data_IF_857535044526
#
_entry.id   IF_857535044526
#
_cell.length_a   1.000
_cell.length_b   1.000
_cell.length_c   1.000
_cell.angle_alpha   90.00
_cell.angle_beta   90.00
_cell.angle_gamma   90.00
#
_symmetry.space_group_name_H-M   'P 1'
#
loop_
_entity.id
_entity.type
_entity.pdbx_description
1 polymer ?
#
# COMPACT_ATOMS: atom_id res chain seq x y z
N UNK A 1 6.17 5.43 13.54
CA UNK A 1 5.52 4.19 12.47
C UNK A 1 6.93 3.83 12.28
N UNK A 2 6.94 2.48 12.16
CA UNK A 2 8.40 1.84 11.70
C UNK A 2 8.72 1.93 10.40
N UNK A 3 9.70 1.89 10.52
CA UNK A 3 10.23 2.50 8.70
C UNK A 3 9.72 0.94 8.30
N UNK A 4 9.57 1.38 7.06
CA UNK A 4 9.15 0.28 5.93
C UNK A 4 10.81 -0.26 5.48
N UNK A 5 11.12 -1.27 5.22
CA UNK A 5 12.34 -1.84 4.61
C UNK A 5 11.49 -1.90 3.32
N UNK A 6 11.95 -1.20 2.36
CA UNK A 6 12.17 -0.70 0.73
C UNK A 6 12.98 -1.70 -0.01
N UNK A 7 12.44 -2.85 -0.15
CA UNK A 7 13.35 -3.49 -1.43
C UNK A 7 13.93 -3.38 -2.71
N UNK A 8 13.17 -1.59 -2.60
CA UNK A 8 13.99 -1.41 -3.87
C UNK A 8 15.57 -0.48 -4.03
N UNK A 9 15.46 -0.27 -2.61
CA UNK A 9 16.89 0.42 -2.11
C UNK A 9 18.25 -0.49 -2.45
N UNK A 10 17.56 -2.20 -2.65
CA UNK A 10 18.65 -2.87 -2.58
C UNK A 10 19.08 -3.25 -4.41
N UNK A 11 20.03 -3.29 -4.74
CA UNK A 11 20.37 -3.93 -6.12
C UNK A 11 20.81 -5.24 -6.09
N UNK A 12 19.96 -5.90 -7.16
CA UNK A 12 19.79 -7.22 -7.49
C UNK A 12 21.33 -8.32 -7.32
N UNK A 13 22.25 -7.93 -8.14
CA UNK A 13 23.51 -8.01 -8.81
C UNK A 13 24.60 -7.84 -7.92
N UNK A 14 23.86 -7.09 -6.87
CA UNK A 14 25.44 -6.87 -5.67
C UNK A 14 25.43 -7.41 -4.56
N UNK A 15 26.66 -7.89 -3.93
CA UNK A 15 26.87 -8.32 -2.33
C UNK A 15 26.96 -6.81 -1.44
N UNK A 16 26.33 -7.61 -0.69
CA UNK A 16 26.20 -5.98 0.22
C UNK A 16 27.29 -7.16 2.16
N UNK A 17 27.46 -6.10 2.54
CA UNK A 17 27.91 -6.72 3.89
C UNK A 17 26.68 -6.19 4.62
N UNK A 18 26.73 -6.88 6.42
CA UNK A 18 25.52 -6.29 6.95
C UNK A 18 25.40 -4.91 7.31
N UNK A 19 26.66 -4.23 7.14
CA UNK A 19 26.98 -2.76 7.20
C UNK A 19 26.20 -2.25 6.34
N UNK A 20 26.30 -2.32 4.77
CA UNK A 20 26.35 -1.97 3.81
C UNK A 20 24.51 -1.98 3.72
N UNK A 21 23.80 -3.30 4.09
CA UNK A 21 22.68 -3.69 4.32
C UNK A 21 21.98 -2.90 5.14
N UNK A 22 22.58 -1.72 6.54
CA UNK A 22 22.35 -1.30 7.55
C UNK A 22 22.27 0.21 7.01
N UNK A 23 23.13 0.40 6.08
CA UNK A 23 23.34 2.24 5.66
C UNK A 23 21.67 2.30 4.12
N UNK A 24 21.61 0.89 3.55
CA UNK A 24 20.92 1.21 2.55
C UNK A 24 19.56 1.00 2.48
N UNK A 25 19.22 0.15 3.76
CA UNK A 25 17.76 0.58 4.58
C UNK A 25 17.25 1.41 5.57
N UNK A 26 18.30 2.00 6.39
CA UNK A 26 18.63 2.60 7.31
C UNK A 26 17.58 2.26 8.26
N UNK A 27 18.37 0.55 8.79
CA UNK A 27 17.84 -0.27 9.52
C UNK A 27 18.80 -0.65 10.76
N UNK A 28 18.81 -0.75 12.25
CA UNK A 28 20.61 -1.25 12.73
C UNK A 28 20.74 -2.15 12.64
N UNK A 29 22.39 -2.45 12.86
CA UNK A 29 22.88 -3.79 12.10
C UNK A 29 22.59 -4.89 12.49
N UNK A 30 21.71 -4.93 13.97
CA UNK A 30 21.36 -5.68 15.15
C UNK A 30 20.45 -6.64 13.93
N UNK A 31 19.44 -5.67 13.78
CA UNK A 31 18.50 -6.47 12.94
C UNK A 31 18.79 -6.89 11.73
N UNK A 32 19.83 -6.52 10.98
CA UNK A 32 20.18 -7.07 9.55
C UNK A 32 20.62 -8.84 10.25
N UNK A 33 21.67 -8.99 11.69
CA UNK A 33 22.06 -10.05 12.27
C UNK A 33 21.52 -11.03 12.49
N UNK A 34 20.03 -10.24 12.84
CA UNK A 34 18.93 -11.44 12.83
C UNK A 34 17.95 -11.45 12.24
N UNK A 35 18.16 -11.08 11.03
CA UNK A 35 17.79 -11.61 9.81
C UNK A 35 18.42 -12.88 9.41
N UNK A 36 19.39 -12.97 9.49
CA UNK A 36 20.88 -13.77 9.29
C UNK A 36 20.50 -15.04 9.96
N UNK A 37 20.09 -14.75 11.43
CA UNK A 37 19.71 -16.03 12.39
C UNK A 37 18.50 -16.28 11.82
N UNK A 38 17.34 -15.70 11.41
CA UNK A 38 16.18 -15.99 10.93
C UNK A 38 16.03 -17.19 9.40
N UNK A 39 17.81 -17.03 8.93
CA UNK A 39 16.99 -17.81 7.79
C UNK A 39 17.04 -16.69 6.59
N UNK A 40 17.92 -15.48 6.81
CA UNK A 40 18.46 -15.30 5.39
C UNK A 40 19.92 -15.40 5.01
N UNK A 41 19.86 -15.90 3.52
CA UNK A 41 20.97 -16.84 3.16
C UNK A 41 22.33 -15.80 3.01
N UNK A 42 23.33 -16.97 3.27
CA UNK A 42 24.74 -16.20 2.99
C UNK A 42 25.42 -16.85 1.83
N UNK A 43 26.26 -15.81 1.35
CA UNK A 43 27.02 -16.81 0.10
C UNK A 43 27.84 -17.63 0.49
N UNK A 44 29.13 -17.20 1.85
CA UNK A 44 30.01 -17.80 2.44
C UNK A 44 29.96 -17.68 3.79
N UNK A 45 30.00 -18.80 4.64
CA UNK A 45 31.15 -18.51 6.26
C UNK A 45 31.76 -17.83 6.22
N UNK A 46 32.65 -17.47 5.32
CA UNK A 46 33.81 -16.31 5.27
C UNK A 46 33.67 -15.39 5.91
N UNK A 47 34.68 -14.31 7.02
CA UNK A 47 34.15 -13.28 7.64
C UNK A 47 34.79 -12.25 6.26
N UNK A 48 33.93 -11.30 5.48
CA UNK A 48 33.11 -10.59 6.41
C UNK A 48 31.68 -11.73 5.24
N UNK A 49 31.10 -11.47 6.33
CA UNK A 49 29.94 -11.75 5.84
C UNK A 49 28.73 -11.80 4.53
N UNK A 50 28.73 -11.61 3.35
CA UNK A 50 27.90 -11.46 2.35
C UNK A 50 26.99 -11.73 2.30
N UNK A 51 25.62 -11.12 1.59
CA UNK A 51 24.75 -11.12 1.13
C UNK A 51 23.92 -10.67 -0.33
N UNK A 52 24.01 -11.66 -1.19
CA UNK A 52 23.34 -11.21 -1.97
C UNK A 52 22.00 -10.78 -2.37
N UNK A 53 22.06 -9.22 -2.91
CA UNK A 53 20.94 -8.52 -3.04
C UNK A 53 19.31 -9.14 -3.71
N UNK A 54 19.92 -10.13 -4.76
CA UNK A 54 18.59 -10.99 -4.79
C UNK A 54 18.01 -11.43 -3.93
N UNK A 55 18.89 -12.44 -3.02
CA UNK A 55 18.10 -13.36 -2.08
C UNK A 55 17.32 -12.37 -0.41
N UNK A 56 18.66 -11.07 -0.68
CA UNK A 56 17.42 -9.82 0.16
C UNK A 56 16.40 -9.36 -0.21
N UNK A 57 16.24 -9.09 -1.39
CA UNK A 57 15.13 -8.63 -1.86
C UNK A 57 13.93 -9.92 -1.90
N UNK A 58 14.18 -10.87 -1.87
CA UNK A 58 13.23 -12.30 -1.80
C UNK A 58 12.32 -12.17 0.00
N UNK A 59 13.91 -12.23 0.65
CA UNK A 59 13.73 -12.08 2.15
C UNK A 59 12.73 -11.02 2.24
N UNK A 60 12.67 -9.55 2.49
CA UNK A 60 12.40 -8.67 2.27
C UNK A 60 10.50 -8.80 1.88
N UNK A 61 10.64 -9.48 0.73
CA UNK A 61 9.38 -9.61 -0.03
C UNK A 61 7.87 -10.62 0.82
N UNK A 62 9.12 -11.68 1.24
CA UNK A 62 8.53 -12.90 2.09
C UNK A 62 7.91 -12.29 3.39
N UNK A 63 8.93 -11.65 4.16
CA UNK A 63 8.72 -11.23 5.66
C UNK A 63 7.73 -9.97 5.12
N UNK A 64 7.57 -9.10 4.42
CA UNK A 64 5.90 -8.64 4.21
C UNK A 64 5.11 -9.14 4.11
N UNK A 65 4.91 -10.42 3.14
CA UNK A 65 4.06 -10.72 2.90
C UNK A 65 3.21 -11.81 4.07
N UNK A 66 4.23 -12.42 4.90
CA UNK A 66 3.89 -12.87 6.49
C UNK A 66 3.26 -12.19 6.96
N UNK A 67 3.38 -10.87 6.99
CA UNK A 67 2.75 -9.48 8.23
C UNK A 67 1.46 -8.96 6.65
N UNK A 68 1.38 -8.74 5.87
CA UNK A 68 -0.03 -8.72 5.07
C UNK A 68 -0.86 -9.39 4.89
N UNK A 69 -2.06 -8.87 5.27
CA UNK A 69 -3.30 -10.01 5.40
C UNK A 69 -3.97 -9.93 3.70
N UNK A 70 -4.17 -11.43 3.75
CA UNK A 70 -5.06 -12.03 2.45
C UNK A 70 -6.51 -11.54 2.55
N UNK A 71 -6.24 -10.49 1.39
CA UNK A 71 -8.09 -10.18 1.23
C UNK A 71 -8.28 -10.52 0.04
N UNK A 72 -9.62 -11.46 -0.61
CA UNK A 72 -10.01 -11.46 -1.38
C UNK A 72 -10.62 -10.13 -2.09
N UNK A 73 -11.22 -10.46 -3.39
CA UNK A 73 -11.19 -8.93 -4.18
C UNK A 73 -11.82 -8.55 -3.55
N UNK A 74 -13.33 -9.31 -3.12
CA UNK A 74 -14.41 -8.74 -2.44
C UNK A 74 -14.59 -8.17 -1.11
N UNK A 75 -13.44 -8.94 -0.20
CA UNK A 75 -12.92 -8.46 1.12
C UNK A 75 -12.54 -7.03 1.02
N UNK A 76 -12.59 -6.56 2.17
CA UNK A 76 -11.73 -5.16 2.50
C UNK A 76 -11.00 -5.52 4.20
N UNK A 77 -9.79 -5.01 4.08
CA UNK A 77 -9.09 -5.02 5.18
C UNK A 77 -9.59 -3.89 6.57
N UNK A 78 -9.91 -4.34 7.69
CA UNK A 78 -10.18 -3.32 8.21
C UNK A 78 -9.08 -3.37 9.36
N UNK A 79 -8.77 -2.16 9.20
CA UNK A 79 -7.98 -2.04 10.60
C UNK A 79 -8.44 -1.96 12.28
N UNK A 80 -9.79 -1.95 12.62
CA UNK A 80 -9.97 -2.29 13.94
C UNK A 80 -10.18 -3.73 14.29
N UNK A 81 -10.88 -4.53 13.25
CA UNK A 81 -10.89 -5.96 13.44
C UNK A 81 -9.31 -6.84 13.00
N UNK A 82 -8.18 -6.19 12.38
CA UNK A 82 -7.48 -6.55 11.67
C UNK A 82 -7.46 -7.57 11.50
N UNK A 83 -8.25 -7.85 10.60
CA UNK A 83 -8.94 -9.19 9.39
C UNK A 83 -9.47 -8.83 8.15
N UNK A 84 -9.53 -9.51 7.46
CA UNK A 84 -10.31 -9.47 6.15
C UNK A 84 -11.66 -9.10 6.45
N UNK A 85 -13.00 -8.94 6.05
CA UNK A 85 -13.89 -8.50 6.25
C UNK A 85 -14.62 -8.12 5.01
N UNK A 86 -16.01 -8.75 5.01
CA UNK A 86 -16.80 -8.21 3.79
C UNK A 86 -17.26 -6.64 4.21
N UNK A 87 -17.69 -6.05 3.35
CA UNK A 87 -18.04 -4.88 4.13
C UNK A 87 -19.73 -4.71 3.14
N UNK A 88 -20.33 -3.40 4.80
CA UNK A 88 -21.55 -3.63 4.47
C UNK A 88 -21.91 -2.84 3.05
N UNK A 89 -23.03 -3.81 2.06
CA UNK A 89 -23.39 -4.05 0.92
C UNK A 89 -23.83 -2.13 0.26
N UNK A 90 -24.45 -1.61 1.40
CA UNK A 90 -25.51 -0.18 1.27
C UNK A 90 -24.41 0.60 1.56
N UNK A 91 -23.08 0.80 2.15
CA UNK A 91 -22.27 1.94 2.10
C UNK A 91 -20.77 1.54 1.15
N UNK A 92 -20.87 0.60 0.28
CA UNK A 92 -19.83 0.28 -0.57
C UNK A 92 -19.77 1.37 -1.91
N UNK A 93 -18.74 2.27 -2.13
CA UNK A 93 -18.35 2.66 -3.23
C UNK A 93 -16.73 2.77 -3.85
N UNK A 94 -17.35 2.88 -5.27
CA UNK A 94 -16.26 2.53 -6.33
C UNK A 94 -16.33 4.42 -6.78
N UNK A 95 -14.73 4.61 -6.76
CA UNK A 95 -14.35 5.40 -6.86
C UNK A 95 -13.46 5.42 -7.69
N UNK A 96 -13.77 5.53 -9.38
CA UNK A 96 -12.24 5.53 -10.28
C UNK A 96 -11.70 6.23 -10.64
N UNK A 97 -10.26 5.60 -10.50
CA UNK A 97 -8.78 6.73 -10.51
C UNK A 97 -8.17 6.43 -11.70
N UNK A 98 -6.98 7.04 -12.02
CA UNK A 98 -6.08 7.04 -13.53
C UNK A 98 -5.77 5.35 -13.47
N UNK A 99 -5.34 5.05 -14.63
CA UNK A 99 -4.80 4.16 -15.25
C UNK A 99 -5.09 2.81 -14.33
N UNK A 100 -6.68 2.88 -14.88
CA UNK A 100 -8.02 1.92 -15.02
C UNK A 100 -7.82 1.13 -13.26
N UNK A 101 -7.60 1.89 -12.46
CA UNK A 101 -7.81 1.31 -10.94
C UNK A 101 -9.30 1.78 -10.22
N UNK A 102 -10.17 1.18 -9.48
CA UNK A 102 -11.01 1.77 -8.63
C UNK A 102 -10.40 1.96 -7.53
N UNK A 103 -10.93 2.94 -6.38
CA UNK A 103 -11.06 2.96 -5.73
C UNK A 103 -12.35 2.81 -4.20
N UNK A 104 -12.15 1.36 -4.01
CA UNK A 104 -13.63 0.76 -3.05
C UNK A 104 -13.52 1.29 -1.96
N UNK A 105 -14.63 2.20 -0.79
CA UNK A 105 -14.75 2.21 0.05
C UNK A 105 -15.52 2.53 1.00
N UNK A 106 -16.22 1.74 1.95
CA UNK A 106 -17.23 0.79 2.85
C UNK A 106 -16.91 0.74 4.25
N UNK A 107 -18.12 0.41 4.97
CA UNK A 107 -17.95 0.23 6.33
C UNK A 107 -18.41 -1.15 6.53
N UNK A 108 -16.52 -1.56 7.73
CA UNK A 108 -16.99 -2.84 8.18
C UNK A 108 -18.37 -3.13 8.64
N UNK A 109 -19.13 -4.47 8.46
CA UNK A 109 -20.18 -5.01 8.99
C UNK A 109 -20.07 -5.27 10.54
N UNK A 110 -18.73 -5.67 11.12
CA UNK A 110 -18.78 -5.81 12.91
C UNK A 110 -18.49 -4.76 13.48
N UNK A 111 -17.85 -3.58 13.18
CA UNK A 111 -17.51 -2.67 13.61
C UNK A 111 -17.52 -0.92 13.25
N UNK A 112 -18.11 -1.18 11.85
CA UNK A 112 -18.66 0.34 11.45
C UNK A 112 -17.46 1.47 10.78
N UNK A 113 -16.15 0.66 11.06
CA UNK A 113 -15.18 1.17 10.55
C UNK A 113 -15.12 1.81 9.41
N UNK A 114 -14.77 2.70 8.61
CA UNK A 114 -14.11 3.35 7.44
C UNK A 114 -13.30 1.86 7.05
N UNK A 115 -13.30 1.32 6.02
CA UNK A 115 -12.24 0.53 4.74
C UNK A 115 -12.05 0.76 3.75
N UNK A 116 -11.10 0.83 3.49
CA UNK A 116 -10.55 1.37 1.94
C UNK A 116 -9.64 0.27 1.21
N UNK A 117 -9.76 0.00 0.22
CA UNK A 117 -9.06 -0.84 -0.80
C UNK A 117 -9.09 -0.51 -2.55
N UNK A 118 -8.10 -0.60 -3.15
CA UNK A 118 -7.77 -0.30 -4.67
C UNK A 118 -8.04 -1.67 -5.21
N UNK A 119 -8.61 -1.36 -6.45
CA UNK A 119 -9.21 -2.92 -7.24
C UNK A 119 -9.33 -2.12 -8.75
N UNK A 120 -8.83 -3.34 -9.56
CA UNK A 120 -8.91 -2.99 -10.95
C UNK A 120 -10.01 -2.80 -11.15
N UNK A 121 -10.43 -1.48 -12.46
CA UNK A 121 -11.52 -1.25 -12.81
C UNK A 121 -12.63 -2.21 -13.31
N UNK A 122 -11.78 -3.29 -14.43
CA UNK A 122 -12.76 -4.27 -15.16
C UNK A 122 -13.20 -5.24 -14.03
N UNK A 123 -12.46 -5.60 -12.78
CA UNK A 123 -13.19 -6.34 -11.76
C UNK A 123 -14.48 -5.66 -10.74
N UNK A 124 -14.58 -4.69 -11.11
CA UNK A 124 -15.97 -4.18 -10.21
C UNK A 124 -16.48 -4.43 -10.45
N UNK A 125 -17.64 -5.19 -11.26
CA UNK A 125 -18.49 -5.55 -11.64
C UNK A 125 -18.71 -6.53 -11.22
N UNK A 126 -17.33 -7.82 -11.03
CA UNK A 126 -17.51 -8.85 -10.48
C UNK A 126 -17.72 -8.88 -9.48
N UNK A 127 -16.75 -8.00 -8.11
CA UNK A 127 -17.09 -7.71 -6.82
C UNK A 127 -18.20 -7.57 -6.81
N UNK A 128 -19.10 -6.61 -7.29
CA UNK A 128 -20.28 -5.92 -7.06
C UNK A 128 -21.43 -7.14 -7.39
N UNK A 129 -21.31 -8.28 -8.42
CA UNK A 129 -21.97 -9.33 -8.05
C UNK A 129 -22.14 -10.23 -7.10
N UNK A 130 -20.59 -10.13 -6.43
CA UNK A 130 -20.40 -11.29 -5.33
C UNK A 130 -20.60 -10.73 -4.22
N UNK A 131 -21.21 -9.22 -4.04
CA UNK A 131 -21.42 -8.52 -2.71
C UNK A 131 -23.27 -8.33 -3.11
N UNK A 132 -23.43 -9.01 -3.66
CA UNK A 132 -24.81 -8.76 -3.71
C UNK A 132 -25.67 -7.53 -3.56
N UNK A 133 -25.06 -6.46 -4.22
CA UNK A 133 -25.50 -4.85 -4.28
C UNK A 133 -26.11 -4.70 -5.17
N UNK A 134 -26.84 -4.02 -5.32
CA UNK A 134 -27.71 -2.65 -6.33
C UNK A 134 -27.00 -1.94 -6.75
N UNK A 135 -26.23 -1.98 -8.50
CA UNK A 135 -25.15 -0.89 -8.90
C UNK A 135 -25.39 0.02 -8.64
N UNK A 136 -24.60 0.86 -8.07
CA UNK A 136 -24.82 2.45 -7.73
C UNK A 136 -25.00 3.17 -9.39
N UNK A 137 -25.97 3.49 -9.78
CA UNK A 137 -26.27 4.09 -10.97
C UNK A 137 -25.04 5.52 -11.02
N UNK A 138 -24.28 5.32 -11.62
CA UNK A 138 -23.00 6.20 -11.76
C UNK A 138 -23.28 7.53 -12.11
N UNK A 139 -23.28 8.31 -10.90
CA UNK A 139 -23.18 9.85 -10.96
C UNK A 139 -22.20 9.62 -11.58
N UNK A 140 -21.88 10.64 -12.56
CA UNK A 140 -21.11 10.85 -12.99
C UNK A 140 -20.30 12.17 -12.01
N UNK A 141 -19.17 11.38 -10.92
CA UNK A 141 -18.84 12.78 -10.58
C UNK A 141 -18.19 14.40 -11.48
N UNK A 142 -18.59 14.94 -11.21
CA UNK A 142 -18.25 16.25 -12.26
C UNK A 142 -17.16 16.17 -11.77
N UNK A 143 -16.11 15.85 -12.20
CA UNK A 143 -14.58 16.54 -12.84
C UNK A 143 -14.72 17.30 -12.83
N UNK A 144 -14.42 18.39 -11.43
CA UNK A 144 -14.41 19.92 -11.49
C UNK A 144 -13.00 20.22 -12.29
N UNK A 145 -13.08 19.98 -13.86
CA UNK A 145 -11.63 20.34 -14.32
C UNK A 145 -11.52 21.43 -14.24
N UNK A 146 -11.44 22.37 -12.80
CA UNK A 146 -11.56 23.71 -13.06
C UNK A 146 -11.23 24.36 -11.85
N UNK A 147 -10.59 23.61 -10.71
CA UNK A 147 -9.89 23.69 -9.89
C UNK A 147 -8.31 24.17 -10.33
N UNK A 148 -7.95 25.29 -10.51
CA UNK A 148 -6.62 25.67 -10.72
C UNK A 148 -5.86 25.22 -8.84
N UNK A 149 -4.79 24.67 -9.34
CA UNK A 149 -4.25 24.55 -8.39
C UNK A 149 -3.22 25.58 -7.48
N UNK A 150 -4.24 26.05 -6.18
CA UNK A 150 -3.75 27.11 -5.50
C UNK A 150 -2.58 26.83 -4.90
N UNK A 151 -1.26 26.95 -5.34
CA UNK A 151 0.15 27.29 -4.51
C UNK A 151 0.55 27.62 -5.50
N UNK A 152 0.22 29.35 -5.79
CA UNK A 152 1.46 30.30 -5.77
C UNK A 152 0.90 31.58 -4.99
N UNK A 153 1.26 32.56 -4.34
CA UNK A 153 1.67 33.52 -3.34
C UNK A 153 1.26 34.76 -4.45
N UNK A 154 0.37 35.90 -4.13
CA UNK A 154 1.04 37.16 -4.90
C UNK A 154 -0.15 38.03 -4.64
N UNK A 155 0.14 39.11 -3.66
CA UNK A 155 -0.63 40.20 -3.28
C UNK A 155 -1.56 41.11 -4.18
N UNK A 156 -2.31 42.18 -3.82
CA UNK A 156 -2.51 43.15 -4.44
C UNK A 156 -3.94 42.90 -4.94
N UNK A 157 -5.01 43.43 -3.88
CA UNK A 157 -6.10 44.43 -4.30
C UNK A 157 -6.60 45.00 -5.35
N UNK A 158 -7.76 44.87 -5.40
CA UNK A 158 -8.73 45.66 -6.19
C UNK A 158 -9.81 45.81 -5.37
N UNK A 159 -10.47 47.04 -5.14
CA UNK A 159 -11.33 48.07 -4.20
C UNK A 159 -12.71 47.60 -5.17
N UNK A 160 -13.50 47.08 -3.80
CA UNK A 160 -15.25 47.03 -4.15
C UNK A 160 -15.25 48.81 -3.67
N UNK A 161 -16.31 49.40 -4.91
CA UNK A 161 -17.12 50.69 -4.96
C UNK A 161 -18.62 50.17 -4.31
N UNK A 162 -18.62 50.99 -3.20
CA UNK A 162 -20.04 51.76 -3.25
C UNK A 162 -19.86 53.09 -2.75
#
# INVERSE_FOLDING_TARGET
>A
MTKRNSPNCIKSNRNYTVIDVSEALGVHPKTVRNWLRVGLPVVDDKRPLLINGADLKVYLKQKRKAVMFECKEHEMCCFRCKQAVKPNVESVNFIAKAAGMAHMTGLCDECGCRMNKYVSWRKVNDIWLELEGKLPIAEKHLILRGQNLLNCPFNGVFSDEK
#
